data_IF_022993187244
#
_entry.id   IF_022993187244
#
_cell.length_a   1.000
_cell.length_b   1.000
_cell.length_c   1.000
_cell.angle_alpha   90.00
_cell.angle_beta   90.00
_cell.angle_gamma   90.00
#
_symmetry.space_group_name_H-M   'P 1'
#
loop_
_entity.id
_entity.type
_entity.pdbx_description
1 polymer ?
#
# COMPACT_ATOMS: atom_id res chain seq x y z
N UNK A 1 -0.10 56.09 -30.33
CA UNK A 1 -0.28 54.61 -29.85
C UNK A 1 0.03 53.32 -30.94
N UNK A 2 1.48 52.75 -30.32
CA UNK A 2 2.00 51.44 -30.92
C UNK A 2 1.20 50.73 -31.09
N UNK A 3 1.04 50.36 -32.04
CA UNK A 3 0.20 48.80 -32.94
C UNK A 3 0.62 47.77 -32.09
N UNK A 4 -0.46 47.08 -31.11
CA UNK A 4 -0.22 46.20 -30.33
C UNK A 4 0.74 44.39 -31.52
N UNK A 5 1.90 43.57 -30.87
CA UNK A 5 2.00 42.86 -32.08
C UNK A 5 0.69 41.38 -31.78
N UNK A 6 0.82 40.96 -32.36
CA UNK A 6 -0.11 39.54 -32.66
C UNK A 6 -0.17 38.64 -31.21
N UNK A 7 1.25 38.72 -30.57
CA UNK A 7 1.80 38.38 -29.39
C UNK A 7 0.99 38.78 -28.45
N UNK A 8 1.04 40.04 -28.64
CA UNK A 8 0.31 40.72 -27.39
C UNK A 8 -0.93 40.89 -27.05
N UNK A 9 -1.56 40.78 -28.37
CA UNK A 9 -2.63 40.52 -28.49
C UNK A 9 -3.34 39.33 -27.78
N UNK A 10 -2.95 38.22 -28.36
CA UNK A 10 -2.84 37.02 -27.75
C UNK A 10 -2.96 36.48 -26.20
N UNK A 11 -1.90 37.15 -25.65
CA UNK A 11 -1.47 37.35 -24.29
C UNK A 11 -2.42 38.03 -23.51
N UNK A 12 -2.85 39.10 -24.11
CA UNK A 12 -4.12 39.68 -23.24
C UNK A 12 -5.42 39.03 -23.45
N UNK A 13 -5.96 38.37 -24.29
CA UNK A 13 -7.03 37.78 -24.51
C UNK A 13 -7.28 36.55 -23.44
N UNK A 14 -6.00 35.60 -23.65
CA UNK A 14 -5.79 34.48 -22.92
C UNK A 14 -5.78 35.08 -21.49
N UNK A 15 -4.77 36.19 -20.84
CA UNK A 15 -5.00 36.57 -19.74
C UNK A 15 -6.49 37.03 -18.76
N UNK A 16 -7.44 37.62 -19.90
CA UNK A 16 -8.83 37.48 -19.91
C UNK A 16 -9.64 36.69 -19.78
N UNK A 17 -9.46 35.53 -20.10
CA UNK A 17 -10.31 34.25 -20.53
C UNK A 17 -9.70 33.56 -19.01
N UNK A 18 -8.17 33.59 -18.59
CA UNK A 18 -7.92 33.15 -17.35
C UNK A 18 -8.70 33.44 -16.14
N UNK A 19 -8.76 34.74 -15.89
CA UNK A 19 -9.49 35.42 -15.17
C UNK A 19 -10.47 35.71 -14.97
N UNK A 20 -11.69 35.35 -15.84
CA UNK A 20 -12.65 35.11 -16.15
C UNK A 20 -13.20 33.64 -15.50
N UNK A 21 -12.18 32.64 -16.21
CA UNK A 21 -12.27 31.37 -15.56
C UNK A 21 -11.90 31.24 -14.34
N UNK A 22 -11.48 32.13 -13.37
CA UNK A 22 -11.02 31.85 -12.14
C UNK A 22 -12.20 32.35 -11.28
N UNK A 23 -12.40 33.55 -11.87
CA UNK A 23 -13.58 34.27 -11.16
C UNK A 23 -14.89 32.81 -11.28
N UNK A 24 -15.58 32.47 -12.54
CA UNK A 24 -16.55 31.57 -12.62
C UNK A 24 -16.16 30.14 -11.57
N UNK A 25 -15.22 30.00 -11.44
CA UNK A 25 -14.91 28.64 -10.98
C UNK A 25 -14.66 29.09 -9.29
N UNK A 26 -14.46 29.96 -8.62
CA UNK A 26 -14.34 30.99 -7.53
C UNK A 26 -16.12 31.02 -7.24
N UNK A 27 -16.80 31.40 -8.06
CA UNK A 27 -18.25 31.98 -7.62
C UNK A 27 -18.83 30.38 -7.55
N UNK A 28 -18.37 29.47 -8.31
CA UNK A 28 -19.31 27.97 -8.00
C UNK A 28 -18.94 27.36 -7.08
N UNK A 29 -18.12 28.04 -5.87
CA UNK A 29 -17.59 27.50 -4.97
C UNK A 29 -16.53 26.01 -4.40
N UNK A 30 -15.80 26.50 -6.27
CA UNK A 30 -15.09 24.86 -6.31
C UNK A 30 -13.56 25.65 -5.93
N UNK A 31 -12.69 26.57 -5.51
CA UNK A 31 -12.07 26.93 -4.93
C UNK A 31 -12.25 27.96 -3.91
N UNK A 32 -10.82 27.58 -2.88
CA UNK A 32 -10.73 29.00 -1.64
C UNK A 32 -10.59 30.25 -2.37
N UNK A 33 -10.26 31.19 -1.35
CA UNK A 33 -9.95 32.57 -1.96
C UNK A 33 -8.91 32.88 -2.30
N UNK A 34 -8.23 31.97 -1.43
CA UNK A 34 -6.45 32.32 -1.65
C UNK A 34 -6.18 31.42 -3.25
N UNK A 35 -6.71 30.23 -3.32
CA UNK A 35 -6.07 29.67 -4.87
C UNK A 35 -6.13 30.87 -5.47
N UNK A 36 -8.12 31.43 -5.22
CA UNK A 36 -8.38 32.16 -6.55
C UNK A 36 -7.68 33.57 -6.99
N UNK A 37 -7.31 34.48 -5.41
CA UNK A 37 -6.53 35.40 -5.70
C UNK A 37 -5.16 35.04 -6.23
N UNK A 38 -4.48 33.84 -5.79
CA UNK A 38 -3.32 33.66 -7.01
C UNK A 38 -3.25 33.53 -8.39
N UNK A 39 -4.41 32.72 -8.70
CA UNK A 39 -4.87 32.29 -10.19
C UNK A 39 -5.08 33.49 -10.76
N UNK A 40 -5.49 34.24 -10.19
CA UNK A 40 -6.33 35.55 -11.22
C UNK A 40 -5.04 37.24 -11.09
N UNK A 41 -4.29 36.69 -9.89
CA UNK A 41 -3.04 38.15 -9.91
C UNK A 41 -2.31 37.11 -11.12
N UNK A 42 -2.00 36.80 -11.23
CA UNK A 42 -1.31 35.54 -12.03
C UNK A 42 -1.65 36.13 -13.30
N UNK A 43 -2.91 35.59 -13.83
CA UNK A 43 -3.34 36.18 -15.31
C UNK A 43 -3.11 37.46 -15.51
N UNK A 44 -3.73 38.36 -14.19
CA UNK A 44 -3.39 39.72 -14.54
C UNK A 44 -2.07 40.78 -14.43
N UNK A 45 -1.06 40.05 -14.31
CA UNK A 45 0.18 40.02 -13.85
C UNK A 45 0.86 39.73 -15.50
N UNK A 46 0.46 38.48 -16.11
CA UNK A 46 0.83 38.43 -17.51
C UNK A 46 0.44 39.44 -18.60
N UNK A 47 -0.78 39.56 -18.35
CA UNK A 47 -1.42 40.53 -19.01
C UNK A 47 -0.48 42.16 -19.38
N UNK A 48 -0.42 42.49 -17.96
CA UNK A 48 0.51 44.11 -17.60
C UNK A 48 1.61 43.59 -18.21
N UNK A 49 2.55 42.45 -18.28
CA UNK A 49 3.95 42.39 -18.47
C UNK A 49 3.68 42.34 -20.11
N UNK A 50 2.86 41.63 -20.99
CA UNK A 50 2.75 41.83 -22.38
C UNK A 50 2.77 43.05 -22.81
N UNK A 51 2.03 43.91 -21.96
CA UNK A 51 2.17 45.14 -22.15
C UNK A 51 3.57 46.27 -22.45
N UNK A 52 4.38 45.50 -21.08
CA UNK A 52 5.50 46.58 -20.79
C UNK A 52 6.83 45.15 -20.73
N UNK A 53 6.95 44.44 -21.68
CA UNK A 53 7.94 43.99 -21.13
C UNK A 53 9.27 44.05 -20.80
N UNK A 54 9.68 45.21 -20.88
CA UNK A 54 10.76 45.69 -20.63
C UNK A 54 10.82 45.74 -18.91
N UNK A 55 9.80 45.91 -18.23
CA UNK A 55 9.65 45.78 -16.74
C UNK A 55 9.75 44.21 -16.68
N UNK A 56 9.60 43.25 -16.99
CA UNK A 56 9.93 41.87 -16.58
C UNK A 56 11.50 41.33 -17.08
N UNK A 57 11.88 42.32 -18.06
CA UNK A 57 13.43 41.98 -18.13
C UNK A 57 14.28 42.82 -17.48
N UNK A 58 14.02 43.89 -16.83
CA UNK A 58 14.65 44.51 -15.99
C UNK A 58 14.90 43.62 -14.33
N UNK A 59 13.42 42.87 -14.24
CA UNK A 59 13.30 41.71 -13.63
C UNK A 59 14.06 40.77 -13.31
N UNK A 60 14.12 40.41 -14.82
CA UNK A 60 14.81 38.96 -15.44
C UNK A 60 16.31 39.18 -15.03
N UNK A 61 17.29 40.47 -15.26
CA UNK A 61 18.31 40.90 -15.35
C UNK A 61 19.19 41.19 -13.53
N UNK A 62 17.96 41.18 -12.77
CA UNK A 62 18.37 41.26 -11.45
C UNK A 62 18.88 39.49 -10.43
N UNK A 63 18.68 38.41 -11.49
CA UNK A 63 18.65 37.25 -11.78
C UNK A 63 19.49 36.48 -12.28
N UNK A 64 20.13 37.57 -13.14
CA UNK A 64 21.18 37.43 -13.91
C UNK A 64 20.62 36.69 -15.36
N UNK A 65 19.60 36.88 -15.44
CA UNK A 65 18.84 36.39 -16.90
C UNK A 65 19.03 37.37 -18.26
N UNK A 66 18.77 37.05 -19.20
CA UNK A 66 19.32 37.87 -20.36
C UNK A 66 17.70 37.83 -21.00
N UNK A 67 16.67 37.30 -20.38
CA UNK A 67 15.23 37.48 -20.91
C UNK A 67 14.32 37.90 -19.47
N UNK A 68 13.56 38.83 -19.45
CA UNK A 68 12.47 38.54 -17.91
C UNK A 68 11.69 37.25 -18.75
N UNK A 69 11.14 36.57 -20.05
CA UNK A 69 10.38 35.67 -20.04
C UNK A 69 11.25 34.31 -19.52
N UNK A 70 12.20 33.94 -19.57
CA UNK A 70 12.72 32.92 -19.03
C UNK A 70 12.74 32.56 -17.40
N UNK A 71 12.26 33.85 -16.77
CA UNK A 71 12.23 34.06 -15.36
C UNK A 71 10.94 33.43 -15.21
N UNK A 72 9.69 33.83 -15.88
CA UNK A 72 8.52 33.02 -16.16
C UNK A 72 8.48 31.72 -16.06
N UNK A 73 9.33 31.04 -16.81
CA UNK A 73 9.52 30.00 -17.47
C UNK A 73 9.63 29.05 -15.93
N UNK A 74 10.92 29.64 -15.35
CA UNK A 74 11.67 29.29 -14.01
C UNK A 74 10.50 28.73 -12.92
N UNK A 75 10.23 30.30 -12.56
CA UNK A 75 8.81 29.92 -11.93
C UNK A 75 7.88 29.06 -12.20
N UNK A 76 7.33 28.87 -12.96
CA UNK A 76 6.31 28.44 -13.58
C UNK A 76 6.29 26.58 -13.49
N UNK A 77 7.74 26.46 -13.62
CA UNK A 77 8.42 24.97 -14.01
C UNK A 77 8.08 25.05 -12.04
N UNK A 78 8.58 25.60 -11.52
CA UNK A 78 8.81 25.40 -9.90
C UNK A 78 7.03 25.32 -9.32
N UNK A 79 6.69 26.03 -10.05
CA UNK A 79 4.56 26.17 -8.98
C UNK A 79 4.29 24.85 -9.90
N UNK A 80 4.61 24.55 -11.00
CA UNK A 80 3.98 23.24 -11.69
C UNK A 80 4.25 21.75 -10.83
N UNK A 81 5.83 21.86 -10.61
CA UNK A 81 6.44 20.97 -9.74
C UNK A 81 5.68 20.77 -7.81
N UNK A 82 5.68 21.98 -7.82
CA UNK A 82 5.39 21.83 -6.46
C UNK A 82 3.72 21.68 -6.26
N UNK A 83 2.72 22.06 -6.73
CA UNK A 83 1.54 21.83 -7.61
C UNK A 83 1.36 20.01 -7.81
N UNK A 84 2.01 19.11 -8.16
CA UNK A 84 2.50 18.02 -8.56
C UNK A 84 2.87 17.33 -7.31
N UNK A 85 3.70 17.57 -6.60
CA UNK A 85 4.09 17.00 -5.41
C UNK A 85 2.50 17.49 -4.53
N UNK A 86 2.17 18.56 -4.40
CA UNK A 86 1.24 18.07 -3.43
C UNK A 86 0.07 17.63 -3.98
N UNK A 87 -0.32 17.20 -4.92
CA UNK A 87 -1.72 16.59 -5.54
C UNK A 87 -1.34 15.36 -5.48
N UNK A 88 -0.04 15.21 -5.27
CA UNK A 88 0.53 13.54 -5.45
C UNK A 88 0.17 13.21 -3.83
N UNK A 89 0.30 13.98 -2.72
CA UNK A 89 0.50 13.86 -1.20
C UNK A 89 -1.16 13.98 -1.00
N UNK A 90 -1.66 15.03 -1.49
CA UNK A 90 -3.18 14.80 -1.26
C UNK A 90 -3.69 13.94 -1.73
N UNK A 91 -3.52 12.81 -2.86
CA UNK A 91 -4.32 11.65 -2.98
C UNK A 91 -3.54 10.44 -2.42
N UNK A 92 -2.30 10.52 -2.23
CA UNK A 92 -1.72 9.62 -1.17
C UNK A 92 -2.72 9.28 0.45
N UNK A 93 -2.91 10.87 0.51
CA UNK A 93 -3.69 10.78 2.00
C UNK A 93 -5.28 10.38 2.20
N UNK A 94 -6.03 10.73 0.82
CA UNK A 94 -7.13 10.38 0.48
C UNK A 94 -7.17 8.84 0.15
N UNK A 95 -6.51 8.30 -0.81
CA UNK A 95 -6.33 6.82 -0.95
C UNK A 95 -6.72 5.84 0.69
N UNK A 96 -5.73 6.51 1.54
CA UNK A 96 -5.40 6.00 3.04
C UNK A 96 -6.81 6.03 4.05
N UNK A 97 -8.06 7.42 3.61
CA UNK A 97 -8.98 7.40 4.10
C UNK A 97 -9.98 7.01 3.56
N UNK A 98 -9.52 6.32 2.20
CA UNK A 98 -10.73 5.92 1.26
C UNK A 98 -10.72 4.23 2.17
N UNK A 99 -9.32 3.58 2.05
CA UNK A 99 -9.07 2.32 2.57
C UNK A 99 -9.58 2.26 3.79
N UNK A 100 -9.25 3.26 4.98
CA UNK A 100 -9.66 3.04 6.51
C UNK A 100 -11.41 3.01 6.78
N UNK A 101 -12.31 3.67 5.76
CA UNK A 101 -13.50 4.07 5.39
C UNK A 101 -13.86 2.29 4.67
N UNK A 102 -13.51 2.00 4.00
CA UNK A 102 -13.74 0.40 3.70
C UNK A 102 -13.72 -0.58 4.58
N UNK A 103 -12.25 -0.57 4.96
CA UNK A 103 -11.76 -1.60 6.18
C UNK A 103 -13.23 -1.46 7.11
N UNK A 104 -13.09 -0.27 7.67
CA UNK A 104 -14.76 0.02 8.85
C UNK A 104 -15.76 -0.95 8.57
N UNK A 105 -16.25 0.18 7.34
CA UNK A 105 -17.27 -0.68 6.87
C UNK A 105 -17.52 -2.30 6.63
N UNK A 106 -16.21 -2.76 6.61
CA UNK A 106 -16.46 -4.26 6.19
C UNK A 106 -15.97 -4.93 7.04
N UNK A 107 -15.29 -4.63 8.72
CA UNK A 107 -15.28 -5.31 10.11
C UNK A 107 -16.91 -5.03 10.34
N UNK A 108 -17.98 -3.71 10.63
CA UNK A 108 -19.09 -3.56 10.69
C UNK A 108 -19.94 -5.35 10.48
N UNK A 109 -19.74 -5.25 8.68
CA UNK A 109 -20.37 -6.23 8.38
C UNK A 109 -19.66 -7.81 8.22
N UNK A 110 -18.62 -7.97 9.11
CA UNK A 110 -18.13 -9.66 9.05
C UNK A 110 -18.92 -10.18 9.36
N UNK A 111 -18.96 -11.50 8.94
CA UNK A 111 -20.21 -12.51 9.08
C UNK A 111 -19.24 -13.72 9.79
N UNK A 112 -20.03 -14.42 11.26
CA UNK A 112 -19.32 -15.23 11.89
C UNK A 112 -18.57 -14.18 13.28
N UNK A 113 -18.16 -14.93 14.09
CA UNK A 113 -17.61 -14.61 15.36
C UNK A 113 -16.46 -15.36 15.89
N UNK A 114 -14.99 -14.98 15.98
CA UNK A 114 -14.31 -16.53 16.63
C UNK A 114 -14.61 -16.17 18.11
N UNK A 115 -15.33 -16.90 18.80
CA UNK A 115 -15.47 -16.66 20.27
C UNK A 115 -14.28 -17.04 21.16
N UNK A 116 -13.28 -17.90 21.02
CA UNK A 116 -12.22 -18.62 21.68
C UNK A 116 -11.03 -19.26 20.79
N UNK A 117 -10.13 -18.47 20.56
CA UNK A 117 -8.92 -19.24 19.65
C UNK A 117 -7.63 -18.44 20.49
N UNK A 118 -6.58 -19.47 20.79
CA UNK A 118 -5.29 -18.57 20.87
C UNK A 118 -4.24 -18.52 19.52
N UNK A 119 -4.46 -19.37 18.40
CA UNK A 119 -3.85 -18.61 17.39
C UNK A 119 -4.99 -18.57 16.41
N UNK A 120 -4.97 -17.57 15.65
CA UNK A 120 -5.95 -16.97 14.76
C UNK A 120 -5.34 -16.64 13.46
N UNK A 121 -5.70 -17.22 11.98
CA UNK A 121 -5.07 -17.29 10.76
C UNK A 121 -5.59 -15.73 10.17
N UNK A 122 -5.33 -14.56 10.04
CA UNK A 122 -5.65 -14.24 8.67
C UNK A 122 -4.99 -14.74 7.07
N UNK A 123 -6.20 -14.82 6.07
CA UNK A 123 -6.25 -15.31 4.73
C UNK A 123 -6.49 -14.36 3.90
N UNK A 124 -6.22 -13.38 3.44
CA UNK A 124 -6.53 -12.44 2.24
C UNK A 124 -6.86 -13.22 1.14
N UNK A 125 -7.18 -13.11 0.26
CA UNK A 125 -8.07 -13.55 -1.17
C UNK A 125 -8.76 -12.98 -2.20
N UNK A 126 -8.41 -13.20 -2.81
CA UNK A 126 -8.75 -12.37 -4.41
C UNK A 126 -9.25 -12.95 -5.67
N UNK A 127 -10.28 -13.04 -6.30
CA UNK A 127 -10.64 -14.06 -7.35
C UNK A 127 -10.06 -15.75 -6.91
N UNK A 128 -9.50 -16.29 -5.92
CA UNK A 128 -9.41 -17.15 -6.02
C UNK A 128 -10.30 -19.02 -6.05
N UNK A 129 -9.91 -19.74 -6.64
CA UNK A 129 -10.61 -20.70 -6.73
C UNK A 129 -11.00 -21.95 -5.37
N UNK A 130 -11.58 -22.77 -5.22
CA UNK A 130 -11.91 -23.67 -4.28
C UNK A 130 -10.93 -24.34 -3.69
N UNK A 131 -9.57 -24.24 -4.09
CA UNK A 131 -8.51 -24.62 -3.25
C UNK A 131 -8.29 -23.53 -1.96
N UNK A 132 -9.07 -22.44 -2.16
CA UNK A 132 -8.63 -21.54 -0.30
C UNK A 132 -9.66 -22.29 0.60
N UNK A 133 -10.75 -23.24 -0.06
CA UNK A 133 -11.53 -23.59 1.14
C UNK A 133 -11.08 -25.16 1.64
N UNK A 134 -9.90 -25.70 1.12
CA UNK A 134 -9.24 -26.52 1.77
C UNK A 134 -8.57 -26.30 2.27
N UNK A 135 -7.49 -25.51 1.81
CA UNK A 135 -6.54 -24.54 3.37
C UNK A 135 -7.54 -23.90 4.55
N UNK A 136 -8.66 -23.23 4.53
CA UNK A 136 -9.36 -22.91 5.16
C UNK A 136 -10.17 -24.35 6.54
N UNK A 137 -10.28 -25.45 6.02
CA UNK A 137 -10.73 -26.22 6.26
C UNK A 137 -9.52 -27.40 7.59
N UNK A 138 -8.54 -27.32 6.64
CA UNK A 138 -7.04 -27.70 7.09
C UNK A 138 -6.66 -26.89 8.50
N UNK A 139 -6.84 -25.46 8.59
CA UNK A 139 -6.74 -24.58 9.95
C UNK A 139 -7.71 -24.97 10.83
N UNK A 140 -8.40 -24.65 10.41
CA UNK A 140 -10.12 -25.15 11.44
C UNK A 140 -10.07 -26.71 11.68
N UNK A 141 -9.84 -27.81 11.12
CA UNK A 141 -9.63 -28.76 11.78
C UNK A 141 -8.51 -29.34 12.66
N UNK A 142 -7.94 -28.26 12.89
CA UNK A 142 -6.64 -28.15 14.05
C UNK A 142 -7.05 -27.70 15.26
N UNK A 143 -8.57 -27.06 15.08
CA UNK A 143 -8.83 -26.36 16.24
C UNK A 143 -8.54 -24.12 16.06
N UNK A 144 -7.88 -24.16 15.24
CA UNK A 144 -7.09 -22.97 14.96
C UNK A 144 -8.82 -22.07 14.43
N UNK A 145 -8.71 -20.56 15.08
CA UNK A 145 -9.13 -19.81 14.30
C UNK A 145 -8.98 -19.11 13.00
N UNK A 146 -9.40 -18.29 12.21
CA UNK A 146 -9.52 -18.40 10.75
C UNK A 146 -10.42 -16.82 10.67
N UNK A 147 -9.82 -15.81 10.27
CA UNK A 147 -10.41 -14.39 9.13
C UNK A 147 -10.10 -14.63 8.51
N UNK A 148 -11.19 -14.83 7.27
CA UNK A 148 -10.62 -14.98 6.05
C UNK A 148 -11.05 -13.45 5.26
N UNK A 149 -10.47 -12.93 4.67
CA UNK A 149 -10.31 -11.48 4.04
C UNK A 149 -10.81 -11.54 2.63
N UNK A 150 -12.05 -11.61 2.09
CA UNK A 150 -12.01 -11.55 0.36
C UNK A 150 -11.89 -10.51 0.25
N UNK A 151 -11.09 -9.73 -0.48
CA UNK A 151 -10.59 -8.64 -1.37
C UNK A 151 -10.99 -8.07 -2.28
N UNK A 152 -12.60 -8.09 -2.35
CA UNK A 152 -13.60 -7.39 -3.23
C UNK A 152 -13.81 -8.45 -4.64
N UNK A 153 -13.78 -10.24 -4.18
CA UNK A 153 -13.79 -11.13 -5.51
C UNK A 153 -15.20 -10.82 -6.09
N UNK A 154 -15.35 -11.28 -7.74
CA UNK A 154 -16.64 -11.09 -8.35
C UNK A 154 -16.62 -12.30 -8.67
N UNK A 155 -15.74 -13.57 -8.23
CA UNK A 155 -16.21 -14.85 -8.73
C UNK A 155 -16.70 -15.86 -7.66
N UNK A 156 -17.57 -15.23 -7.54
CA UNK A 156 -18.64 -15.77 -5.98
C UNK A 156 -18.09 -16.58 -4.75
N UNK A 157 -16.95 -16.13 -4.93
CA UNK A 157 -15.80 -17.05 -3.76
C UNK A 157 -16.54 -16.68 -2.16
N UNK A 158 -16.86 -15.43 -2.24
CA UNK A 158 -18.12 -15.18 -0.90
C UNK A 158 -18.73 -15.84 -0.74
N UNK A 159 -19.65 -15.90 -1.43
CA UNK A 159 -20.58 -16.80 -0.96
C UNK A 159 -21.16 -18.40 -0.75
N UNK A 160 -19.76 -18.92 -1.48
CA UNK A 160 -19.27 -20.66 -1.34
C UNK A 160 -18.09 -20.46 -0.03
N UNK A 161 -17.88 -19.64 0.40
CA UNK A 161 -16.98 -19.37 2.07
C UNK A 161 -17.90 -19.24 2.86
N UNK A 162 -18.98 -18.57 2.73
CA UNK A 162 -20.06 -18.08 3.70
C UNK A 162 -21.18 -19.34 3.80
N UNK A 163 -21.43 -19.52 2.57
CA UNK A 163 -21.81 -21.75 2.67
C UNK A 163 -21.42 -22.57 3.45
N UNK A 164 -20.11 -22.73 3.18
CA UNK A 164 -18.81 -24.22 3.69
C UNK A 164 -18.48 -23.96 4.78
N UNK A 165 -18.91 -22.40 5.64
CA UNK A 165 -18.40 -22.39 7.05
C UNK A 165 -19.24 -21.61 7.80
N UNK A 166 -19.91 -21.31 7.26
CA UNK A 166 -21.62 -21.34 8.14
C UNK A 166 -21.67 -21.61 9.22
N UNK A 167 -21.51 -22.64 9.95
CA UNK A 167 -21.54 -23.31 11.28
C UNK A 167 -20.95 -23.58 12.17
N UNK A 168 -19.01 -23.09 11.32
CA UNK A 168 -17.91 -23.14 12.04
C UNK A 168 -18.01 -21.74 13.24
N UNK A 169 -17.81 -21.66 14.15
CA UNK A 169 -17.89 -20.24 15.29
C UNK A 169 -16.26 -19.99 15.46
N UNK A 170 -15.17 -20.98 14.61
CA UNK A 170 -13.60 -20.42 14.73
C UNK A 170 -13.88 -19.32 13.77
N UNK A 171 -14.43 -19.51 12.61
CA UNK A 171 -14.68 -18.73 11.11
C UNK A 171 -15.05 -17.27 10.93
N UNK A 172 -14.50 -16.12 10.33
CA UNK A 172 -14.71 -14.90 10.03
C UNK A 172 -14.56 -14.69 8.85
N UNK A 173 -16.02 -14.16 8.18
CA UNK A 173 -15.64 -13.85 7.16
C UNK A 173 -15.68 -12.45 6.88
N UNK A 174 -14.74 -11.35 6.11
CA UNK A 174 -15.10 -10.41 5.61
C UNK A 174 -14.62 -10.43 4.48
N UNK A 175 -15.36 -9.19 3.79
CA UNK A 175 -15.57 -8.17 2.18
C UNK A 175 -15.45 -7.34 2.61
N UNK A 176 -14.21 -6.93 1.15
CA UNK A 176 -14.24 -5.38 0.98
C UNK A 176 -15.16 -5.21 -0.65
N UNK A 177 -15.52 -4.25 -0.34
CA UNK A 177 -16.86 -3.31 -1.31
C UNK A 177 -15.74 -3.75 -2.66
N UNK A 178 -14.72 -3.02 -2.94
CA UNK A 178 -13.72 -3.22 -4.06
C UNK A 178 -12.06 -3.83 -3.72
N UNK A 179 -11.34 -4.20 -4.39
CA UNK A 179 -10.08 -4.62 -4.54
C UNK A 179 -9.19 -3.53 -3.86
N UNK A 180 -8.53 -3.75 -2.62
CA UNK A 180 -7.94 -3.00 -2.10
C UNK A 180 -6.61 -3.20 -2.23
N UNK A 181 -6.22 -4.37 -2.02
CA UNK A 181 -4.80 -5.53 -2.53
C UNK A 181 -5.06 -6.31 -1.39
N UNK A 182 -3.89 -6.77 -1.34
CA UNK A 182 -3.34 -7.99 0.11
C UNK A 182 -3.22 -7.14 1.11
N UNK A 183 -2.12 -6.14 1.63
CA UNK A 183 -1.31 -5.34 2.40
C UNK A 183 -3.10 -4.78 3.42
N UNK A 184 -4.09 -4.26 2.68
CA UNK A 184 -4.89 -3.94 2.85
C UNK A 184 -5.99 -4.98 3.57
N UNK A 185 -6.54 -5.97 3.16
CA UNK A 185 -6.72 -7.21 3.77
C UNK A 185 -5.69 -7.78 4.87
N UNK A 186 -4.38 -7.76 5.01
CA UNK A 186 -4.27 -8.51 5.88
C UNK A 186 -4.20 -7.12 7.18
N UNK A 187 -4.22 -5.91 6.80
CA UNK A 187 -4.82 -4.96 7.70
C UNK A 187 -6.31 -5.02 8.66
N UNK A 188 -6.64 -5.11 7.57
CA UNK A 188 -8.45 -5.85 8.14
C UNK A 188 -8.30 -6.69 9.07
N UNK A 189 -7.90 -8.06 8.62
CA UNK A 189 -7.76 -8.94 9.56
C UNK A 189 -6.80 -8.90 10.84
N UNK A 190 -5.71 -8.09 10.74
CA UNK A 190 -5.56 -7.51 11.95
C UNK A 190 -6.06 -6.55 12.85
N UNK A 191 -7.18 -5.73 12.35
CA UNK A 191 -8.10 -5.04 12.92
C UNK A 191 -8.86 -5.41 13.53
N UNK A 192 -9.51 -6.70 13.01
CA UNK A 192 -10.73 -7.80 13.29
C UNK A 192 -10.23 -8.50 14.52
N UNK A 193 -8.86 -8.85 14.79
CA UNK A 193 -8.39 -9.48 15.74
C UNK A 193 -8.10 -8.78 17.24
N UNK A 194 -7.64 -7.73 16.77
CA UNK A 194 -7.08 -7.10 17.59
C UNK A 194 -8.74 -6.24 18.60
N UNK A 195 -9.69 -5.85 17.69
CA UNK A 195 -10.71 -5.50 18.32
C UNK A 195 -11.64 -6.54 18.91
N UNK A 196 -11.80 -7.86 18.26
CA UNK A 196 -12.70 -8.93 18.13
C UNK A 196 -12.43 -9.82 18.89
N UNK A 197 -11.66 -10.46 18.71
CA UNK A 197 -10.75 -11.72 19.24
C UNK A 197 -9.81 -11.40 20.72
N UNK A 198 -10.14 -11.08 21.85
CA UNK A 198 -9.24 -10.96 23.03
C UNK A 198 -8.43 -12.30 23.33
N UNK A 199 -8.97 -13.29 23.24
CA UNK A 199 -7.54 -14.65 23.91
C UNK A 199 -7.10 -14.91 22.59
N UNK A 200 -6.81 -14.22 21.52
CA UNK A 200 -5.86 -14.25 20.70
C UNK A 200 -4.69 -13.62 21.18
N UNK A 201 -3.65 -14.74 21.10
CA UNK A 201 -2.34 -14.37 21.76
C UNK A 201 -1.59 -14.47 20.19
N UNK A 202 -1.47 -15.21 19.18
CA UNK A 202 -0.49 -14.95 18.13
C UNK A 202 -1.72 -14.99 16.70
N UNK A 203 -1.27 -14.43 16.09
CA UNK A 203 -1.71 -14.27 14.54
C UNK A 203 -0.72 -14.79 13.37
N UNK A 204 -1.27 -15.47 12.46
CA UNK A 204 -0.66 -16.33 11.76
C UNK A 204 -1.15 -15.78 10.43
N UNK A 205 0.03 -15.86 9.67
CA UNK A 205 -0.25 -15.17 8.08
C UNK A 205 -0.09 -15.84 7.20
N UNK A 206 -0.62 -16.48 5.96
CA UNK A 206 -0.32 -17.29 4.96
C UNK A 206 -0.85 -17.24 3.72
N UNK A 207 -0.48 -17.17 2.44
CA UNK A 207 -1.24 -17.29 1.09
C UNK A 207 -2.23 -18.14 1.17
N UNK A 208 -3.54 -17.81 0.61
CA UNK A 208 -4.90 -18.81 0.09
C UNK A 208 -4.75 -19.84 -0.69
N UNK A 209 -3.02 -19.87 -1.24
CA UNK A 209 -2.47 -20.97 -2.50
C UNK A 209 -2.57 -21.94 -2.53
N UNK A 210 -2.17 -22.60 -1.21
CA UNK A 210 -1.86 -24.00 -0.32
C UNK A 210 -0.12 -24.07 -0.54
N UNK A 211 0.23 -22.85 -0.94
CA UNK A 211 2.02 -23.12 -0.70
C UNK A 211 3.04 -23.39 0.52
N UNK A 212 1.81 -22.65 1.44
CA UNK A 212 2.56 -23.25 2.80
C UNK A 212 1.94 -24.31 3.61
N UNK A 213 2.83 -25.01 4.94
CA UNK A 213 2.10 -26.35 5.07
C UNK A 213 1.82 -25.96 6.06
N UNK A 214 0.42 -26.21 6.62
CA UNK A 214 0.38 -26.09 8.46
C UNK A 214 0.83 -26.98 9.41
N UNK A 215 1.62 -28.00 8.62
CA UNK A 215 2.28 -28.70 9.48
C UNK A 215 4.16 -28.33 9.75
N UNK A 216 4.38 -27.14 9.13
CA UNK A 216 5.44 -26.26 10.01
C UNK A 216 5.03 -25.27 10.83
N UNK A 217 3.93 -25.04 11.26
CA UNK A 217 3.08 -24.63 12.63
C UNK A 217 3.82 -24.45 14.33
N UNK A 218 3.76 -25.95 14.09
CA UNK A 218 4.60 -26.23 15.32
C UNK A 218 6.21 -25.45 15.51
N UNK A 219 6.65 -26.03 14.87
CA UNK A 219 8.20 -25.28 14.65
C UNK A 219 8.49 -23.57 14.54
N UNK A 220 6.77 -23.24 14.39
CA UNK A 220 7.10 -21.46 14.20
C UNK A 220 6.87 -20.80 15.81
N UNK A 221 6.19 -22.12 16.58
CA UNK A 221 5.64 -22.11 17.38
C UNK A 221 6.87 -21.94 18.95
N UNK A 222 7.58 -23.38 18.95
CA UNK A 222 8.62 -23.23 19.79
C UNK A 222 9.48 -22.49 20.05
N UNK A 223 9.98 -21.33 19.39
CA UNK A 223 11.16 -20.27 19.63
C UNK A 223 10.56 -19.24 20.71
N UNK A 224 8.71 -19.05 20.96
CA UNK A 224 8.37 -18.62 21.63
C UNK A 224 8.25 -18.83 22.85
N UNK A 225 8.21 -20.88 23.14
CA UNK A 225 8.18 -20.91 24.14
C UNK A 225 9.85 -20.88 25.21
N UNK A 226 11.11 -20.75 23.96
CA UNK A 226 12.17 -20.27 24.47
C UNK A 226 12.50 -18.99 24.96
N UNK A 227 11.61 -18.00 24.03
CA UNK A 227 12.44 -16.45 24.14
C UNK A 227 11.22 -15.74 24.59
N UNK A 228 10.83 -15.46 25.87
CA UNK A 228 9.53 -14.83 26.24
C UNK A 228 9.34 -13.63 25.24
N UNK A 229 10.81 -13.07 25.27
CA UNK A 229 10.97 -11.58 24.49
C UNK A 229 10.60 -11.88 23.26
N UNK A 230 10.76 -13.13 22.40
CA UNK A 230 10.38 -13.29 20.74
C UNK A 230 8.93 -12.49 20.86
N UNK A 231 8.60 -11.76 19.42
CA UNK A 231 7.23 -11.24 19.30
C UNK A 231 6.93 -11.43 17.98
N UNK A 232 8.31 -11.89 17.08
CA UNK A 232 8.11 -12.47 15.76
C UNK A 232 8.68 -13.78 15.26
N UNK A 233 8.13 -14.66 14.56
CA UNK A 233 8.45 -15.72 13.72
C UNK A 233 8.53 -15.55 12.12
N UNK A 234 9.35 -15.21 11.80
CA UNK A 234 9.20 -14.97 9.86
C UNK A 234 9.58 -16.38 9.34
N UNK A 235 9.35 -16.64 8.21
CA UNK A 235 9.25 -17.84 7.47
C UNK A 235 10.47 -17.86 6.92
N UNK A 236 11.41 -18.71 6.47
CA UNK A 236 12.27 -18.43 5.54
C UNK A 236 12.47 -19.91 4.76
N UNK A 237 12.16 -19.52 3.57
CA UNK A 237 12.42 -20.65 2.64
C UNK A 237 13.78 -21.36 2.26
N UNK A 238 14.79 -20.62 2.42
CA UNK A 238 16.61 -20.62 2.22
C UNK A 238 16.74 -21.41 3.48
N UNK A 239 16.34 -21.68 4.60
CA UNK A 239 16.58 -22.11 5.57
C UNK A 239 15.72 -23.11 5.61
N UNK A 240 14.71 -23.51 5.18
CA UNK A 240 13.99 -25.00 5.13
C UNK A 240 13.97 -25.67 3.79
N UNK A 241 13.29 -26.26 3.33
CA UNK A 241 13.33 -27.00 1.58
C UNK A 241 12.55 -26.30 0.85
N UNK A 242 13.11 -26.34 -0.45
CA UNK A 242 12.38 -25.27 -1.45
C UNK A 242 12.24 -26.35 -2.36
N UNK A 243 11.07 -27.10 -2.68
CA UNK A 243 11.25 -27.79 -3.38
C UNK A 243 10.40 -27.31 -4.93
N UNK A 244 11.60 -27.62 -6.19
CA UNK A 244 11.14 -26.50 -7.14
C UNK A 244 11.49 -25.33 -7.81
N UNK A 245 12.44 -24.45 -6.81
CA UNK A 245 12.25 -23.44 -7.18
C UNK A 245 12.53 -23.14 -8.81
N UNK A 246 12.38 -22.34 -9.61
CA UNK A 246 12.90 -21.55 -10.50
C UNK A 246 14.07 -20.75 -10.45
N UNK A 247 15.51 -21.11 -10.76
CA UNK A 247 16.53 -20.61 -11.04
C UNK A 247 16.67 -18.51 -10.58
N UNK A 248 15.77 -18.39 -12.11
CA UNK A 248 15.41 -17.29 -12.06
C UNK A 248 15.03 -16.34 -10.78
N UNK A 249 14.30 -16.83 -10.42
CA UNK A 249 13.48 -16.37 -8.90
C UNK A 249 13.99 -16.45 -7.99
N UNK A 250 15.41 -17.41 -7.70
CA UNK A 250 16.29 -17.45 -6.82
C UNK A 250 17.18 -15.89 -6.64
N UNK A 251 17.34 -15.31 -8.02
CA UNK A 251 18.25 -14.60 -8.42
C UNK A 251 17.33 -12.91 -8.17
N UNK A 252 16.33 -12.86 -8.46
CA UNK A 252 15.26 -11.93 -7.91
C UNK A 252 14.89 -12.00 -6.50
N UNK A 253 15.03 -13.05 -5.98
CA UNK A 253 14.52 -13.26 -4.44
C UNK A 253 16.23 -12.46 -3.42
N UNK A 254 17.69 -12.77 -4.54
CA UNK A 254 18.54 -12.17 -3.56
C UNK A 254 18.87 -10.86 -3.73
N UNK A 255 18.41 -10.50 -4.72
CA UNK A 255 18.17 -9.19 -5.04
C UNK A 255 17.11 -7.85 -4.17
N UNK A 256 16.07 -8.62 -3.83
CA UNK A 256 14.79 -8.20 -2.67
C UNK A 256 15.56 -8.33 -1.42
N UNK A 257 16.57 -8.91 -0.61
CA UNK A 257 16.90 -8.99 -0.01
C UNK A 257 18.12 -8.08 0.35
N UNK A 258 18.82 -7.64 -0.85
CA UNK A 258 19.73 -7.06 -0.66
C UNK A 258 19.20 -4.89 -0.38
N UNK A 259 17.83 -5.31 -1.31
CA UNK A 259 16.97 -3.93 -1.04
C UNK A 259 16.60 -3.72 0.68
N UNK A 260 15.83 -5.25 1.31
CA UNK A 260 15.32 -4.59 2.34
C UNK A 260 16.53 -4.97 3.51
N UNK A 261 17.52 -5.43 3.13
CA UNK A 261 18.59 -4.59 4.37
C UNK A 261 19.03 -3.09 4.18
N UNK A 262 19.33 -2.35 2.55
CA UNK A 262 19.73 -1.23 2.66
C UNK A 262 18.42 -0.10 3.36
N UNK A 263 17.28 -0.71 3.03
CA UNK A 263 16.13 0.28 3.51
C UNK A 263 15.38 -0.07 5.01
N UNK A 264 15.56 -1.66 5.50
CA UNK A 264 15.22 -1.90 6.78
C UNK A 264 15.90 -1.91 7.66
N UNK A 265 17.16 -1.95 7.13
CA UNK A 265 18.67 -2.53 7.90
C UNK A 265 18.20 -4.36 8.67
N UNK A 266 17.14 -4.53 8.45
CA UNK A 266 16.93 -6.07 9.08
C UNK A 266 18.07 -6.85 8.05
N UNK A 267 18.80 -8.08 8.48
CA UNK A 267 19.28 -9.27 7.97
C UNK A 267 18.22 -10.29 8.11
N UNK A 268 17.85 -10.73 6.72
CA UNK A 268 16.91 -11.58 6.92
C UNK A 268 17.60 -12.82 5.20
N UNK A 269 17.48 -14.09 5.17
CA UNK A 269 17.46 -14.91 4.51
C UNK A 269 16.14 -15.35 3.51
N UNK A 270 15.11 -14.72 3.88
CA UNK A 270 13.48 -14.28 3.09
C UNK A 270 12.84 -13.03 2.98
N UNK A 271 12.67 -12.06 2.32
CA UNK A 271 11.83 -10.99 2.59
C UNK A 271 10.81 -11.38 1.92
N UNK A 272 10.46 -11.74 1.25
CA UNK A 272 9.24 -12.18 0.48
C UNK A 272 8.42 -13.40 0.89
N UNK A 273 8.49 -14.09 1.99
CA UNK A 273 7.59 -14.93 2.48
C UNK A 273 6.39 -14.70 2.97
N UNK A 274 5.10 -15.37 3.36
CA UNK A 274 3.87 -15.05 3.30
C UNK A 274 4.21 -15.38 4.92
N UNK A 275 4.57 -16.72 4.97
CA UNK A 275 4.47 -17.53 6.79
C UNK A 275 5.07 -16.53 7.56
N UNK A 276 4.05 -15.97 8.48
CA UNK A 276 4.58 -14.63 9.43
C UNK A 276 3.65 -15.64 11.15
N UNK A 277 4.08 -15.71 12.00
CA UNK A 277 3.83 -15.89 13.33
C UNK A 277 3.98 -14.92 14.23
N UNK A 278 2.93 -13.79 14.91
CA UNK A 278 3.12 -12.31 15.15
C UNK A 278 2.67 -12.72 16.53
N UNK A 279 3.07 -12.20 17.70
CA UNK A 279 2.24 -12.02 19.10
C UNK A 279 0.99 -11.17 18.70
N UNK A 280 0.07 -11.04 18.81
CA UNK A 280 -0.86 -10.15 18.77
C UNK A 280 -0.61 -8.90 19.47
N UNK A 281 -0.11 -8.69 20.84
CA UNK A 281 0.28 -7.54 21.60
C UNK A 281 1.48 -6.70 20.71
N UNK A 282 1.76 -6.91 18.94
CA UNK A 282 2.90 -6.70 18.00
C UNK A 282 1.76 -5.82 16.89
N UNK A 283 0.14 -6.04 17.03
CA UNK A 283 -0.45 -5.51 15.65
C UNK A 283 -0.54 -4.00 15.64
N UNK A 284 -0.91 -3.74 17.28
CA UNK A 284 -0.64 -2.20 17.33
C UNK A 284 0.19 -1.44 16.87
N UNK A 285 1.69 -1.82 16.80
CA UNK A 285 2.84 -1.36 15.97
C UNK A 285 2.72 -1.78 14.55
N UNK A 286 2.10 -2.94 13.67
CA UNK A 286 1.93 -2.66 12.35
C UNK A 286 1.02 -2.56 11.60
N UNK A 287 1.36 -0.94 11.52
CA UNK A 287 -0.05 -0.11 10.75
C UNK A 287 0.33 -0.42 9.44
N UNK A 288 0.03 -1.14 8.24
CA UNK A 288 0.20 -1.27 7.05
C UNK A 288 -0.37 0.29 6.40
N UNK A 289 0.13 0.82 5.59
CA UNK A 289 0.27 2.04 4.65
C UNK A 289 0.28 1.19 2.98
N UNK A 290 0.89 0.38 2.85
CA UNK A 290 0.89 -0.35 1.97
C UNK A 290 -0.75 -0.96 1.13
N UNK A 291 -1.21 -0.76 0.43
CA UNK A 291 -2.56 -1.63 0.04
C UNK A 291 -1.88 -3.14 -0.45
N UNK A 292 -1.20 -3.05 -1.36
CA UNK A 292 -0.41 -3.80 -2.27
C UNK A 292 0.30 -4.94 -2.16
N UNK A 293 1.46 -5.71 -2.70
CA UNK A 293 2.18 -6.21 -2.32
C UNK A 293 3.52 -5.80 -1.85
N UNK A 294 3.10 -4.50 -2.11
CA UNK A 294 4.46 -3.90 -1.10
C UNK A 294 4.56 -4.15 0.52
N UNK A 295 3.29 -4.34 1.24
CA UNK A 295 3.41 -4.93 2.64
C UNK A 295 3.72 -5.52 2.71
N UNK A 296 4.73 -7.13 2.06
CA UNK A 296 5.81 -7.56 2.40
C UNK A 296 7.04 -7.15 3.19
N UNK A 297 7.31 -5.76 2.22
CA UNK A 297 8.21 -4.78 2.85
C UNK A 297 8.52 -3.94 4.07
N UNK A 298 6.77 -3.32 3.95
CA UNK A 298 6.19 -2.89 4.65
C UNK A 298 6.68 -2.85 6.36
N UNK A 299 5.91 -4.42 6.06
CA UNK A 299 5.94 -5.03 7.43
C UNK A 299 7.37 -5.10 8.18
N UNK A 300 8.49 -5.84 7.30
CA UNK A 300 9.89 -5.77 7.97
C UNK A 300 10.24 -4.48 8.33
N UNK A 301 10.34 -3.22 7.56
CA UNK A 301 10.66 -2.18 7.88
C UNK A 301 9.78 -1.53 9.32
N UNK A 302 8.57 -1.89 9.70
CA UNK A 302 7.97 -2.29 10.70
C UNK A 302 8.28 -2.42 12.02
N UNK A 303 8.73 -3.86 11.27
CA UNK A 303 9.45 -4.61 12.89
C UNK A 303 10.98 -4.10 12.55
N UNK A 304 11.89 -3.49 12.06
CA UNK A 304 13.09 -3.05 12.31
C UNK A 304 13.13 -1.40 12.79
N UNK A 305 11.84 -0.73 12.78
CA UNK A 305 11.96 0.14 12.55
C UNK A 305 11.29 0.54 14.36
N UNK A 306 10.77 -0.49 14.56
CA UNK A 306 9.84 -0.17 15.81
C UNK A 306 10.73 -1.30 17.23
N UNK A 307 11.93 -1.57 16.46
CA UNK A 307 12.97 -2.36 17.33
C UNK A 307 12.04 -3.80 17.63
N UNK A 308 11.38 -4.61 17.20
CA UNK A 308 10.57 -5.72 17.64
C UNK A 308 11.28 -6.90 17.44
N UNK A 309 11.08 -7.85 18.28
CA UNK A 309 12.14 -8.64 18.46
C UNK A 309 12.25 -9.96 17.79
N UNK A 310 12.76 -10.54 16.70
CA UNK A 310 11.98 -11.48 15.19
C UNK A 310 12.94 -12.97 15.40
N UNK A 311 12.37 -13.65 14.88
CA UNK A 311 13.70 -14.99 14.48
C UNK A 311 13.48 -15.63 13.34
N UNK A 312 14.00 -16.18 12.44
CA UNK A 312 13.64 -16.76 11.20
C UNK A 312 13.64 -17.83 11.50
N UNK A 313 12.55 -18.84 10.84
CA UNK A 313 12.24 -20.03 11.03
C UNK A 313 11.92 -20.87 9.62
N UNK A 314 12.36 -22.36 9.52
CA UNK A 314 12.39 -22.46 8.71
C UNK A 314 11.19 -23.30 7.78
N UNK A 315 10.61 -23.23 6.49
CA UNK A 315 9.56 -23.63 6.04
C UNK A 315 9.91 -24.10 4.98
N UNK A 316 8.65 -25.02 4.55
CA UNK A 316 8.74 -25.91 3.49
C UNK A 316 7.43 -24.78 2.38
N UNK A 317 8.27 -24.76 1.55
CA UNK A 317 7.38 -24.27 -0.19
C UNK A 317 7.05 -25.22 -1.20
N UNK A 318 5.41 -25.26 -1.21
CA UNK A 318 5.39 -26.32 -2.70
C UNK A 318 4.65 -25.18 -3.52
N UNK A 319 5.89 -25.18 -4.71
CA UNK A 319 5.36 -24.85 -6.13
C UNK A 319 4.47 -25.75 -6.79
N UNK A 320 3.36 -25.31 -6.77
CA UNK A 320 2.44 -26.36 -7.67
C UNK A 320 2.28 -25.73 -9.46
N UNK A 321 2.18 -26.30 -10.21
CA UNK A 321 1.63 -25.81 -11.84
C UNK A 321 0.83 -24.64 -11.51
N UNK A 322 -0.07 -24.57 -10.91
CA UNK A 322 -1.00 -23.18 -10.52
C UNK A 322 -0.48 -22.32 -10.05
N UNK A 323 0.32 -22.47 -8.84
CA UNK A 323 1.60 -21.26 -8.44
C UNK A 323 2.81 -21.00 -9.20
N UNK A 324 3.07 -22.01 -10.07
CA UNK A 324 3.75 -21.22 -11.59
C UNK A 324 3.29 -20.43 -12.42
N UNK A 325 1.76 -20.75 -12.98
CA UNK A 325 1.43 -20.02 -14.04
C UNK A 325 0.90 -18.62 -13.59
N UNK A 326 1.14 -18.33 -12.15
CA UNK A 326 0.18 -17.15 -11.52
C UNK A 326 1.70 -16.25 -11.16
N UNK A 327 3.09 -16.68 -11.74
CA UNK A 327 4.25 -16.17 -11.05
C UNK A 327 4.02 -14.41 -11.62
N UNK A 328 4.55 -13.69 -11.06
CA UNK A 328 4.54 -12.44 -11.09
C UNK A 328 5.36 -12.09 -12.19
N UNK A 329 4.99 -10.95 -13.35
CA UNK A 329 5.19 -10.77 -13.72
C UNK A 329 6.55 -9.17 -13.69
N UNK A 330 7.76 -9.51 -14.35
CA UNK A 330 8.75 -8.27 -13.96
C UNK A 330 8.09 -6.81 -13.85
N UNK A 331 7.01 -6.69 -14.90
CA UNK A 331 6.72 -5.18 -14.62
C UNK A 331 5.98 -4.75 -13.14
N UNK A 332 5.77 -5.99 -12.36
CA UNK A 332 5.00 -5.51 -10.93
C UNK A 332 5.89 -5.18 -10.05
N UNK A 333 7.13 -6.19 -10.39
CA UNK A 333 8.01 -6.08 -9.46
C UNK A 333 8.77 -4.87 -9.27
N UNK A 334 9.11 -4.16 -10.61
CA UNK A 334 9.12 -2.85 -10.64
C UNK A 334 8.46 -2.06 -10.66
N UNK A 335 7.14 -1.91 -10.17
CA UNK A 335 6.15 -1.55 -9.35
C UNK A 335 6.22 -1.24 -8.16
N UNK A 336 6.63 -1.96 -7.62
CA UNK A 336 6.75 -2.09 -6.71
C UNK A 336 8.18 -1.51 -5.85
N UNK A 337 9.24 -1.65 -6.52
CA UNK A 337 10.31 -1.04 -6.04
C UNK A 337 10.05 0.62 -6.46
N UNK A 338 9.21 1.06 -7.61
CA UNK A 338 9.28 2.47 -7.86
C UNK A 338 7.95 3.03 -6.84
N UNK A 339 6.94 2.19 -6.23
CA UNK A 339 6.06 2.41 -5.48
C UNK A 339 7.15 2.66 -3.86
N UNK A 340 7.79 1.97 -2.98
CA UNK A 340 8.70 1.78 -2.63
C UNK A 340 9.51 3.22 -1.88
N UNK A 341 10.31 3.46 -3.12
CA UNK A 341 10.83 4.41 -3.63
C UNK A 341 10.72 6.18 -3.06
N UNK A 342 9.46 5.99 -3.80
CA UNK A 342 8.64 7.07 -4.03
C UNK A 342 7.94 7.29 -2.54
N UNK A 343 7.32 6.37 -2.14
CA UNK A 343 7.03 6.62 -0.51
C UNK A 343 8.16 6.91 0.27
N UNK A 344 9.30 6.90 -0.04
CA UNK A 344 10.62 7.16 0.91
C UNK A 344 10.98 8.38 0.76
N UNK A 345 11.24 9.04 -0.56
CA UNK A 345 11.14 10.41 -0.87
C UNK A 345 10.20 11.26 -0.71
N UNK A 346 8.85 10.75 -1.09
CA UNK A 346 8.14 11.55 -0.73
C UNK A 346 6.68 11.82 0.43
N UNK A 347 6.23 10.25 0.61
CA UNK A 347 5.79 10.13 1.74
C UNK A 347 6.38 10.45 3.00
N UNK A 348 5.51 11.12 3.79
CA UNK A 348 5.64 11.69 5.35
C UNK A 348 5.88 10.96 5.99
#
# INVERSE_FOLDING_TARGET
MGVLTNLQLLLLVMSGAFMLFALLVYKRRKIRLFPFLFFFCGAMAIGIFSLRVEWLNAIGITFGLNRGADLIVYVSIMVLFYLLLSQYNRNATYQLKQTDLIRTLSLEKAIGKIQKSEIVFVIPAYNESDHCIQVVNEVLDQGYGVVFVDDGSSNGLFARLQEAFKEREEFVLIKHIVNMGQGAALQTGFSYIQQEVPSAQFVVTFDSDGQHLLSDLPGFLQPFEQDEHLEVALGSRFMGKAVNIPAIKVFTLKIGILFTFIFSGMRLSDTHNGYRVIKKSVLPKLKLTFNGMEHASEILELIGQQGIKYVEVPNTILYTEYSMARGQKLSNSLKIVKNLLMNKLFGN
#
